data_IF_179828175687
#
_entry.id   IF_179828175687
#
_cell.length_a   1.000
_cell.length_b   1.000
_cell.length_c   1.000
_cell.angle_alpha   90.00
_cell.angle_beta   90.00
_cell.angle_gamma   90.00
#
_symmetry.space_group_name_H-M   'P 1'
#
loop_
_entity.id
_entity.type
_entity.pdbx_description
1 polymer ?
#
# COMPACT_ATOMS: atom_id res chain seq x y z
N UNK A 1 -12.50 69.62 -32.57
CA UNK A 1 -11.29 69.22 -32.88
C UNK A 1 -10.52 68.09 -33.54
N UNK A 2 -10.65 68.11 -35.08
CA UNK A 2 -9.48 67.94 -36.01
C UNK A 2 -8.71 67.27 -35.97
N UNK A 3 -8.64 66.22 -36.86
CA UNK A 3 -7.85 65.23 -37.96
C UNK A 3 -6.63 66.38 -38.12
N UNK A 4 -5.63 65.57 -37.90
CA UNK A 4 -4.90 64.95 -39.25
C UNK A 4 -3.72 63.63 -39.01
N UNK A 5 -3.91 62.89 -39.80
CA UNK A 5 -3.45 62.19 -40.88
C UNK A 5 -1.71 61.93 -40.91
N UNK A 6 -0.72 61.00 -40.68
CA UNK A 6 -0.29 60.85 -42.21
C UNK A 6 0.35 58.85 -42.02
N UNK A 7 -0.03 58.29 -42.53
CA UNK A 7 0.47 57.60 -44.15
C UNK A 7 1.97 57.17 -44.10
N UNK A 8 2.38 55.76 -44.68
CA UNK A 8 2.15 55.80 -46.31
C UNK A 8 2.71 54.22 -46.28
N UNK A 9 1.37 53.31 -46.63
CA UNK A 9 1.38 53.12 -48.40
C UNK A 9 2.52 52.19 -48.61
N UNK A 10 2.18 50.52 -48.74
CA UNK A 10 2.44 50.41 -50.35
C UNK A 10 1.18 49.70 -50.72
N UNK A 11 1.42 50.29 -51.96
CA UNK A 11 0.42 49.94 -53.12
C UNK A 11 0.88 49.57 -53.88
N UNK A 12 0.27 47.87 -54.62
CA UNK A 12 -0.09 47.61 -56.09
C UNK A 12 -1.11 46.94 -56.12
N UNK A 13 -2.39 47.69 -55.97
CA UNK A 13 -3.23 47.93 -56.67
C UNK A 13 -4.01 46.56 -57.74
N UNK A 14 -5.17 46.65 -57.32
CA UNK A 14 -5.82 47.21 -57.39
C UNK A 14 -6.41 47.18 -59.43
N UNK A 15 -7.03 45.79 -59.87
CA UNK A 15 -8.29 46.10 -61.21
C UNK A 15 -9.54 45.03 -61.05
N UNK A 16 -10.43 45.52 -60.40
CA UNK A 16 -11.78 45.71 -60.87
C UNK A 16 -12.97 44.77 -59.75
N UNK A 17 -13.18 45.50 -58.56
CA UNK A 17 -14.46 45.16 -58.27
C UNK A 17 -15.82 45.16 -59.10
N UNK A 18 -16.63 44.17 -59.20
CA UNK A 18 -18.06 44.46 -59.25
C UNK A 18 -18.99 43.59 -60.41
N UNK A 19 -18.20 42.25 -60.57
CA UNK A 19 -19.65 41.29 -61.02
C UNK A 19 -19.70 39.77 -60.42
N UNK A 20 -19.43 39.67 -59.08
CA UNK A 20 -19.57 37.90 -58.54
C UNK A 20 -20.45 38.66 -56.93
N UNK A 21 -21.29 39.32 -57.34
CA UNK A 21 -22.23 39.30 -56.20
C UNK A 21 -23.63 39.05 -56.74
N UNK A 22 -23.65 37.95 -58.09
CA UNK A 22 -25.05 37.53 -58.71
C UNK A 22 -24.65 36.37 -58.28
N UNK A 23 -23.39 35.36 -57.96
CA UNK A 23 -23.49 33.80 -57.81
C UNK A 23 -23.51 33.18 -56.54
N UNK A 24 -24.06 34.48 -55.46
CA UNK A 24 -24.62 33.87 -54.46
C UNK A 24 -25.75 33.10 -54.69
N UNK A 25 -25.63 31.98 -55.11
CA UNK A 25 -27.14 30.72 -55.22
C UNK A 25 -26.64 29.60 -55.16
N UNK A 26 -26.79 28.77 -54.73
CA UNK A 26 -26.74 27.48 -55.30
C UNK A 26 -25.44 26.47 -55.16
N UNK A 27 -25.26 25.41 -54.77
CA UNK A 27 -24.68 23.97 -54.39
C UNK A 27 -23.08 24.67 -53.88
N UNK A 28 -22.46 24.06 -52.73
CA UNK A 28 -21.64 23.30 -52.34
C UNK A 28 -21.86 23.12 -50.51
N UNK A 29 -22.91 22.84 -50.00
CA UNK A 29 -23.12 22.96 -48.90
C UNK A 29 -24.05 21.37 -48.50
N UNK A 30 -24.50 20.75 -49.44
CA UNK A 30 -24.78 19.54 -49.86
C UNK A 30 -23.73 18.41 -49.53
N UNK A 31 -22.65 18.67 -50.25
CA UNK A 31 -21.77 17.13 -50.12
C UNK A 31 -20.89 16.71 -49.44
N UNK A 32 -20.12 18.03 -48.46
CA UNK A 32 -20.00 17.59 -47.29
C UNK A 32 -20.58 17.31 -46.14
N UNK A 33 -22.08 17.58 -46.26
CA UNK A 33 -22.98 17.24 -44.71
C UNK A 33 -23.28 15.58 -45.32
N UNK A 34 -23.05 15.50 -46.19
CA UNK A 34 -23.56 13.71 -46.80
C UNK A 34 -22.38 12.71 -47.02
N UNK A 35 -20.77 13.37 -46.99
CA UNK A 35 -20.14 11.92 -46.62
C UNK A 35 -19.64 12.46 -44.87
N UNK A 36 -20.33 13.09 -44.18
CA UNK A 36 -20.15 13.03 -42.35
C UNK A 36 -21.28 12.35 -42.09
N UNK A 37 -22.82 12.52 -42.74
CA UNK A 37 -23.58 11.09 -42.46
C UNK A 37 -23.36 9.94 -42.89
N UNK A 38 -22.84 9.72 -44.00
CA UNK A 38 -22.52 8.37 -44.30
C UNK A 38 -21.12 7.60 -43.77
N UNK A 39 -20.27 8.54 -43.13
CA UNK A 39 -19.74 8.17 -41.90
C UNK A 39 -19.77 7.38 -40.90
N UNK A 40 -20.87 8.23 -40.18
CA UNK A 40 -21.36 7.68 -38.89
C UNK A 40 -22.83 6.72 -39.47
N UNK A 41 -22.95 6.42 -40.41
CA UNK A 41 -23.79 5.13 -41.03
C UNK A 41 -22.71 4.07 -40.92
N UNK A 42 -21.82 3.90 -41.29
CA UNK A 42 -20.82 2.82 -41.27
C UNK A 42 -20.11 2.43 -40.09
N UNK A 43 -20.35 3.25 -38.66
CA UNK A 43 -20.00 3.14 -37.39
C UNK A 43 -21.32 2.23 -36.88
N UNK A 44 -22.40 2.58 -37.14
CA UNK A 44 -23.39 1.44 -35.95
C UNK A 44 -23.30 -0.30 -36.45
N UNK A 45 -22.35 -1.06 -35.39
CA UNK A 45 -22.49 -2.34 -35.63
C UNK A 45 -24.35 -2.52 -35.53
N UNK A 46 -25.21 -2.59 -36.06
CA UNK A 46 -26.53 -3.02 -35.77
C UNK A 46 -26.34 -4.75 -34.98
N UNK A 47 -26.55 -4.05 -33.19
CA UNK A 47 -26.99 -5.02 -32.46
C UNK A 47 -27.73 -5.95 -32.66
N UNK A 48 -27.53 -6.83 -33.05
CA UNK A 48 -29.00 -7.99 -33.29
C UNK A 48 -28.98 -8.31 -31.88
N UNK A 49 -30.03 -7.82 -30.98
CA UNK A 49 -30.87 -8.44 -29.86
C UNK A 49 -30.85 -9.94 -29.56
N UNK A 50 -30.82 -10.57 -30.47
CA UNK A 50 -30.86 -12.01 -30.09
C UNK A 50 -29.80 -13.24 -30.61
N UNK A 51 -28.63 -12.27 -30.27
CA UNK A 51 -26.87 -12.92 -30.92
C UNK A 51 -26.30 -12.68 -29.47
N UNK A 52 -26.64 -12.01 -28.73
CA UNK A 52 -25.87 -11.34 -27.83
C UNK A 52 -25.21 -12.64 -26.90
N UNK A 53 -23.90 -12.84 -26.82
CA UNK A 53 -23.10 -13.87 -26.55
C UNK A 53 -22.91 -13.68 -24.87
N UNK A 54 -22.25 -14.56 -24.20
CA UNK A 54 -21.40 -14.20 -22.72
C UNK A 54 -20.59 -13.19 -22.91
N UNK A 55 -19.34 -13.18 -23.66
CA UNK A 55 -18.11 -12.34 -24.19
C UNK A 55 -19.05 -10.65 -24.03
N UNK A 56 -20.10 -10.81 -24.60
CA UNK A 56 -20.41 -9.21 -25.17
C UNK A 56 -21.14 -8.61 -24.11
N UNK A 57 -21.50 -9.32 -22.91
CA UNK A 57 -22.13 -8.75 -21.47
C UNK A 57 -21.19 -8.55 -20.69
N UNK A 58 -19.75 -8.48 -20.63
CA UNK A 58 -18.84 -8.39 -19.98
C UNK A 58 -18.48 -6.78 -19.83
N UNK A 59 -18.53 -6.55 -19.01
CA UNK A 59 -18.44 -4.56 -18.65
C UNK A 59 -17.19 -4.43 -19.13
N UNK A 60 -16.62 -3.51 -19.66
CA UNK A 60 -15.40 -2.82 -20.58
C UNK A 60 -14.56 -3.11 -19.47
N UNK A 61 -13.43 -3.71 -19.32
CA UNK A 61 -12.53 -4.07 -18.10
C UNK A 61 -12.35 -2.34 -17.93
N UNK A 62 -11.61 -2.26 -16.88
CA UNK A 62 -10.40 -1.08 -16.85
C UNK A 62 -9.26 -1.35 -17.85
N UNK A 63 -8.69 -0.68 -18.24
CA UNK A 63 -7.32 -1.06 -18.82
C UNK A 63 -6.42 -1.63 -18.50
N UNK A 64 -6.24 -1.53 -17.10
CA UNK A 64 -5.27 -2.58 -16.22
C UNK A 64 -5.92 -4.04 -16.00
N UNK A 65 -6.90 -4.62 -16.88
CA UNK A 65 -7.59 -5.83 -16.50
C UNK A 65 -6.91 -6.71 -17.73
N UNK A 66 -6.45 -5.70 -19.19
CA UNK A 66 -6.66 -6.23 -20.38
C UNK A 66 -5.14 -5.62 -20.94
N UNK A 67 -4.19 -6.76 -20.08
CA UNK A 67 -2.60 -6.86 -20.88
C UNK A 67 -2.67 -8.16 -20.95
N UNK A 68 -2.23 -9.05 -21.90
CA UNK A 68 -1.80 -10.22 -21.94
C UNK A 68 -0.01 -10.52 -21.56
N UNK A 69 0.42 -11.73 -21.09
CA UNK A 69 1.43 -12.39 -19.93
C UNK A 69 2.57 -11.19 -20.28
N UNK A 70 2.52 -10.67 -21.57
CA UNK A 70 4.10 -10.09 -21.62
C UNK A 70 4.25 -8.67 -20.77
N UNK A 71 3.41 -8.55 -19.84
CA UNK A 71 3.50 -7.14 -19.29
C UNK A 71 2.90 -7.50 -17.86
N UNK A 72 2.80 -8.49 -17.31
CA UNK A 72 3.40 -8.93 -16.59
C UNK A 72 4.40 -9.08 -15.48
N UNK A 73 5.70 -9.30 -16.40
CA UNK A 73 7.26 -8.90 -15.82
C UNK A 73 7.07 -7.17 -15.32
N UNK A 74 6.61 -6.04 -16.60
CA UNK A 74 6.91 -5.10 -16.02
C UNK A 74 5.94 -4.36 -14.96
N UNK A 75 4.57 -4.75 -14.52
CA UNK A 75 3.30 -4.25 -13.85
C UNK A 75 4.55 -4.14 -12.51
N UNK A 76 5.74 -4.93 -11.96
CA UNK A 76 6.49 -4.53 -10.62
C UNK A 76 6.67 -2.93 -10.87
N UNK A 77 7.24 -2.29 -11.86
CA UNK A 77 7.77 -1.60 -12.40
C UNK A 77 6.49 0.11 -12.04
N UNK A 78 5.06 -0.49 -12.86
CA UNK A 78 4.38 0.43 -12.61
C UNK A 78 3.23 -0.13 -11.28
N UNK A 79 3.51 -0.80 -10.20
CA UNK A 79 2.01 -1.13 -9.68
C UNK A 79 1.92 0.47 -8.43
N UNK A 80 0.56 0.64 -8.84
CA UNK A 80 -0.39 1.25 -7.90
C UNK A 80 0.44 2.85 -7.61
N UNK A 81 1.51 3.55 -8.42
CA UNK A 81 1.71 4.92 -8.94
C UNK A 81 0.49 5.72 -9.25
N UNK A 82 0.31 6.28 -8.53
CA UNK A 82 -0.56 7.38 -9.09
C UNK A 82 -0.34 8.19 -10.54
N UNK A 83 -1.06 8.58 -11.49
CA UNK A 83 -0.82 9.27 -12.75
C UNK A 83 0.33 10.41 -12.34
N UNK A 84 0.15 11.23 -11.20
CA UNK A 84 1.24 12.24 -10.83
C UNK A 84 2.39 11.41 -10.64
N UNK A 85 2.69 10.45 -9.66
CA UNK A 85 4.05 9.67 -9.61
C UNK A 85 4.84 9.50 -11.05
N UNK A 86 3.81 8.79 -11.83
CA UNK A 86 4.61 8.92 -13.03
C UNK A 86 5.28 9.61 -13.94
N UNK A 87 4.15 10.74 -13.92
CA UNK A 87 4.59 12.01 -14.86
C UNK A 87 6.03 12.79 -13.85
N UNK A 88 5.66 12.36 -12.54
CA UNK A 88 7.11 12.93 -12.05
C UNK A 88 8.34 12.29 -12.47
N UNK A 89 8.29 10.88 -12.20
CA UNK A 89 9.39 10.00 -12.76
C UNK A 89 9.63 10.14 -14.41
N UNK A 90 8.81 10.46 -14.86
CA UNK A 90 9.01 10.69 -16.89
C UNK A 90 10.31 12.18 -16.29
N UNK A 91 9.39 12.81 -15.70
CA UNK A 91 10.48 14.21 -15.81
C UNK A 91 11.66 14.36 -15.20
N UNK A 92 11.99 13.41 -14.26
CA UNK A 92 13.03 13.32 -13.37
C UNK A 92 14.31 13.46 -14.09
N UNK A 93 15.27 13.78 -14.50
CA UNK A 93 16.56 12.93 -14.91
C UNK A 93 16.90 11.49 -14.55
N UNK A 94 17.01 10.95 -15.06
CA UNK A 94 17.54 9.59 -15.09
C UNK A 94 19.06 9.56 -14.72
N UNK A 95 19.65 9.28 -13.19
CA UNK A 95 20.52 9.18 -12.96
C UNK A 95 20.63 7.83 -12.80
N UNK A 96 22.17 7.30 -13.86
CA UNK A 96 22.50 6.11 -14.54
C UNK A 96 23.44 5.68 -13.32
N UNK A 97 23.77 6.57 -11.96
CA UNK A 97 25.04 6.75 -11.40
C UNK A 97 24.83 4.87 -10.73
N UNK A 98 25.77 3.67 -10.67
CA UNK A 98 26.00 2.84 -9.90
C UNK A 98 25.13 2.64 -8.54
N UNK A 99 26.22 3.86 -7.71
CA UNK A 99 25.15 3.85 -6.07
C UNK A 99 23.90 4.69 -6.72
N UNK A 100 23.25 5.40 -7.17
CA UNK A 100 22.30 5.44 -7.44
C UNK A 100 21.07 4.53 -7.31
N UNK A 101 21.43 3.55 -8.44
CA UNK A 101 21.06 2.22 -9.44
C UNK A 101 20.84 0.97 -8.09
N UNK A 102 22.07 0.97 -7.55
CA UNK A 102 22.03 0.35 -6.06
C UNK A 102 20.80 0.67 -5.30
N UNK A 103 20.72 1.79 -4.74
CA UNK A 103 20.02 2.71 -3.73
C UNK A 103 18.33 2.60 -4.40
N UNK A 104 18.25 2.48 -5.64
CA UNK A 104 16.94 2.25 -6.42
C UNK A 104 16.61 1.02 -6.38
N UNK A 105 17.39 0.25 -6.55
CA UNK A 105 17.19 -1.75 -5.93
C UNK A 105 16.79 -1.83 -4.98
N UNK A 106 17.09 -0.97 -3.84
CA UNK A 106 17.20 -1.69 -2.42
C UNK A 106 15.78 -1.26 -2.14
N UNK A 107 15.58 0.23 -3.03
CA UNK A 107 14.27 0.98 -2.66
C UNK A 107 13.09 -0.22 -3.05
N UNK A 108 13.05 -0.55 -4.64
CA UNK A 108 12.47 -1.61 -5.26
C UNK A 108 11.98 -2.69 -4.59
N UNK A 109 13.32 -3.28 -3.80
CA UNK A 109 13.40 -4.70 -2.99
C UNK A 109 12.31 -4.34 -1.72
N UNK A 110 12.20 -3.31 -0.89
CA UNK A 110 11.40 -2.74 0.05
C UNK A 110 10.29 -2.59 -0.56
N UNK A 111 9.98 -1.53 -1.29
CA UNK A 111 8.32 -1.52 -2.11
C UNK A 111 7.65 -2.99 -2.39
N UNK A 112 8.76 -3.43 -2.84
CA UNK A 112 8.12 -5.37 -3.26
C UNK A 112 7.96 -6.02 -1.66
N UNK A 113 8.64 -5.40 -0.54
CA UNK A 113 8.51 -6.33 0.71
C UNK A 113 6.94 -5.72 1.52
N UNK A 114 6.90 -4.20 1.16
CA UNK A 114 5.27 -3.47 2.09
C UNK A 114 4.48 -4.04 1.33
N UNK A 115 4.67 -4.53 -0.38
CA UNK A 115 3.56 -4.49 -1.03
C UNK A 115 3.04 -6.33 -0.73
N UNK A 116 3.83 -7.18 -0.45
CA UNK A 116 3.95 -8.26 -0.29
C UNK A 116 3.35 -8.70 1.45
N UNK A 117 3.50 -7.71 1.98
CA UNK A 117 2.81 -7.66 3.51
C UNK A 117 1.45 -7.33 3.90
N UNK A 118 0.63 -6.32 2.76
CA UNK A 118 -0.75 -5.79 2.75
C UNK A 118 -1.43 -6.83 2.36
N UNK A 119 -2.19 -5.95 3.76
CA UNK A 119 -3.74 -7.25 4.04
C UNK A 119 -4.39 -7.81 2.76
N UNK A 120 -4.74 -9.10 2.90
CA UNK A 120 -5.50 -9.48 1.49
C UNK A 120 -6.91 -10.36 1.71
N UNK A 121 -8.20 -9.67 1.53
CA UNK A 121 -9.04 -9.88 2.10
C UNK A 121 -9.69 -11.40 1.89
N UNK A 122 -9.27 -11.72 0.78
CA UNK A 122 -9.77 -12.80 0.09
C UNK A 122 -9.34 -14.01 0.88
N UNK A 123 -8.06 -14.08 1.36
CA UNK A 123 -6.98 -15.08 2.04
C UNK A 123 -8.03 -15.25 3.29
N UNK A 124 -8.20 -14.16 4.00
CA UNK A 124 -9.14 -13.85 5.25
C UNK A 124 -10.63 -14.79 4.96
N UNK A 125 -11.01 -14.62 4.20
CA UNK A 125 -12.41 -14.94 3.92
C UNK A 125 -12.26 -16.59 3.85
N UNK A 126 -11.50 -16.94 3.48
CA UNK A 126 -10.81 -18.50 3.03
C UNK A 126 -10.78 -19.33 4.38
N UNK A 127 -9.82 -18.19 5.33
CA UNK A 127 -8.68 -19.58 6.31
C UNK A 127 -9.10 -18.82 7.14
N UNK A 128 -9.76 -17.85 7.31
CA UNK A 128 -10.61 -16.92 8.65
C UNK A 128 -9.34 -15.99 9.33
N UNK A 129 -9.62 -15.24 10.15
CA UNK A 129 -8.55 -14.30 10.48
C UNK A 129 -7.26 -14.39 11.29
N UNK A 130 -7.39 -15.81 12.04
CA UNK A 130 -6.44 -16.39 12.79
C UNK A 130 -5.58 -17.39 12.40
N UNK A 131 -6.28 -17.99 11.72
CA UNK A 131 -5.28 -18.95 10.75
C UNK A 131 -4.48 -18.01 9.34
N UNK A 132 -5.18 -17.58 8.57
CA UNK A 132 -4.80 -16.55 8.06
C UNK A 132 -3.40 -15.83 8.62
N UNK A 133 -3.50 -15.03 9.89
CA UNK A 133 -2.89 -14.24 10.42
C UNK A 133 -1.55 -15.43 10.87
N UNK A 134 -1.50 -16.83 11.23
CA UNK A 134 -0.47 -17.54 11.42
C UNK A 134 0.06 -18.28 10.50
N UNK A 135 -0.41 -18.50 9.30
CA UNK A 135 0.38 -18.12 7.80
C UNK A 135 1.05 -17.14 7.40
N UNK A 136 0.80 -15.89 8.03
CA UNK A 136 1.10 -14.98 7.43
C UNK A 136 2.56 -14.53 7.96
N UNK A 137 2.38 -14.90 9.77
CA UNK A 137 3.80 -14.81 10.57
C UNK A 137 4.94 -16.37 10.14
N UNK A 138 4.07 -17.36 10.05
CA UNK A 138 5.09 -18.25 9.99
C UNK A 138 6.12 -18.39 8.56
N UNK A 139 5.15 -18.23 7.31
CA UNK A 139 6.11 -17.71 6.27
C UNK A 139 7.30 -17.02 6.19
N UNK A 140 7.46 -15.94 6.92
CA UNK A 140 8.32 -14.94 7.03
C UNK A 140 9.58 -15.05 8.48
N UNK A 141 8.92 -16.26 9.13
CA UNK A 141 9.99 -17.17 9.69
C UNK A 141 9.96 -16.78 11.64
N UNK A 142 8.15 -16.28 11.65
CA UNK A 142 7.96 -15.87 13.00
C UNK A 142 7.65 -17.07 13.27
N UNK A 143 6.96 -17.32 14.90
CA UNK A 143 6.59 -18.37 15.66
C UNK A 143 5.53 -17.90 15.85
N UNK A 144 4.34 -18.70 15.46
CA UNK A 144 2.85 -18.63 16.85
C UNK A 144 2.76 -19.57 17.96
N UNK A 145 1.83 -19.48 18.88
CA UNK A 145 1.39 -20.63 19.64
C UNK A 145 -0.37 -20.29 19.89
N UNK A 146 -0.88 -21.42 19.27
CA UNK A 146 -2.57 -21.22 19.82
C UNK A 146 -2.78 -21.77 21.34
N UNK A 147 -4.19 -21.05 20.71
CA UNK A 147 -4.83 -21.88 22.67
C UNK A 147 -4.78 -23.01 22.71
N UNK A 148 -4.30 -23.34 23.91
CA UNK A 148 -4.51 -24.76 24.88
C UNK A 148 -3.24 -25.40 23.79
N UNK A 149 -2.30 -25.46 22.96
CA UNK A 149 -1.54 -26.19 22.67
C UNK A 149 0.06 -25.15 23.55
N UNK A 150 0.79 -26.01 23.72
CA UNK A 150 2.17 -25.68 24.52
C UNK A 150 3.28 -25.56 23.41
N UNK A 151 3.20 -25.90 22.39
CA UNK A 151 3.81 -26.07 21.08
C UNK A 151 3.89 -24.71 20.70
N UNK A 152 5.06 -23.97 19.97
CA UNK A 152 5.34 -23.25 19.32
C UNK A 152 5.59 -23.59 17.97
N UNK A 153 4.88 -23.12 16.86
CA UNK A 153 4.76 -23.38 15.59
C UNK A 153 5.74 -22.49 14.67
N UNK A 154 6.76 -22.73 14.22
CA UNK A 154 7.88 -22.10 13.11
C UNK A 154 8.11 -22.91 12.26
N UNK A 155 8.71 -22.03 11.46
CA UNK A 155 9.05 -22.96 9.88
C UNK A 155 10.13 -23.40 9.80
N UNK A 156 10.54 -24.61 9.06
CA UNK A 156 11.67 -25.38 9.30
C UNK A 156 12.92 -24.47 8.09
N UNK A 157 14.02 -25.09 8.29
CA UNK A 157 14.87 -24.37 7.52
C UNK A 157 14.95 -24.31 5.73
N UNK A 158 14.31 -25.78 5.25
CA UNK A 158 13.31 -25.58 4.01
C UNK A 158 12.02 -24.78 3.88
N UNK A 159 11.47 -24.10 5.02
CA UNK A 159 10.29 -23.03 4.47
C UNK A 159 9.30 -23.98 5.10
N UNK A 160 9.27 -25.03 5.34
CA UNK A 160 7.92 -25.64 5.62
C UNK A 160 7.38 -25.63 7.30
N UNK A 161 5.98 -25.70 7.45
CA UNK A 161 5.72 -25.59 8.93
C UNK A 161 4.26 -26.86 8.64
N UNK A 162 4.25 -27.02 10.36
CA UNK A 162 2.69 -27.75 10.40
C UNK A 162 1.35 -27.10 10.56
N UNK A 163 1.26 -26.18 9.19
CA UNK A 163 -0.59 -24.95 9.54
C UNK A 163 -1.35 -26.31 8.73
N UNK A 164 -2.50 -26.21 9.25
CA UNK A 164 -4.09 -26.22 8.59
C UNK A 164 -4.11 -25.49 7.06
N UNK A 165 -4.24 -26.21 6.44
CA UNK A 165 -4.60 -25.55 5.25
C UNK A 165 -6.12 -24.75 4.63
N UNK A 166 -6.94 -25.64 5.81
CA UNK A 166 -8.51 -24.80 6.14
C UNK A 166 -9.03 -24.47 6.87
N UNK A 167 -9.75 -24.22 6.67
CA UNK A 167 -10.40 -23.22 8.38
C UNK A 167 -11.06 -24.24 9.32
N UNK A 168 -10.24 -24.07 10.49
CA UNK A 168 -10.73 -24.75 11.94
C UNK A 168 -11.65 -23.79 12.70
N UNK A 169 -12.60 -24.16 12.93
CA UNK A 169 -13.45 -23.33 13.64
C UNK A 169 -13.37 -22.66 15.44
N UNK A 170 -12.27 -23.82 15.86
CA UNK A 170 -11.84 -22.95 17.28
C UNK A 170 -10.38 -22.89 17.56
N UNK A 171 -9.58 -22.43 16.63
CA UNK A 171 -8.29 -22.16 16.38
C UNK A 171 -7.93 -20.49 16.91
N UNK A 172 -7.77 -20.15 18.27
CA UNK A 172 -7.35 -18.95 18.29
C UNK A 172 -5.92 -18.46 18.66
N UNK A 173 -5.10 -17.83 17.98
CA UNK A 173 -3.34 -17.48 18.52
C UNK A 173 -3.83 -16.75 19.93
N UNK A 174 -2.85 -17.22 21.27
CA UNK A 174 -2.83 -17.18 21.95
C UNK A 174 -1.60 -16.19 22.02
N UNK A 175 -0.26 -16.58 21.78
CA UNK A 175 1.21 -15.95 21.36
C UNK A 175 1.67 -16.32 20.24
N UNK A 176 2.46 -14.67 19.85
CA UNK A 176 2.92 -14.25 18.65
C UNK A 176 4.26 -13.99 18.83
N UNK A 177 5.20 -14.56 18.35
CA UNK A 177 6.93 -14.00 18.21
C UNK A 177 7.14 -13.72 16.93
N UNK A 178 7.71 -12.74 16.43
CA UNK A 178 8.18 -12.01 15.96
C UNK A 178 9.65 -11.64 15.55
N UNK A 179 10.51 -12.23 16.63
CA UNK A 179 11.81 -11.94 16.69
C UNK A 179 12.51 -12.19 15.44
N UNK A 180 13.17 -11.23 15.23
CA UNK A 180 14.20 -11.10 14.17
C UNK A 180 13.65 -10.95 12.59
N UNK A 181 12.18 -10.75 12.83
CA UNK A 181 11.34 -10.56 11.26
C UNK A 181 11.21 -9.37 10.68
N UNK A 182 11.56 -9.28 9.01
CA UNK A 182 11.71 -7.93 8.18
C UNK A 182 10.24 -7.51 8.65
N UNK A 183 8.95 -6.70 9.81
CA UNK A 183 7.89 -6.33 9.66
C UNK A 183 7.55 -4.82 9.28
N UNK A 184 7.18 -4.20 8.26
CA UNK A 184 6.26 -3.04 8.17
C UNK A 184 5.23 -2.78 8.46
N UNK A 185 4.59 -1.51 8.80
CA UNK A 185 3.51 -1.41 9.53
C UNK A 185 2.43 -1.28 8.75
N UNK A 186 2.47 -1.71 7.59
CA UNK A 186 1.06 -2.53 6.49
C UNK A 186 1.03 -3.62 7.09
N UNK A 187 2.05 -4.48 7.58
CA UNK A 187 1.95 -6.08 7.19
C UNK A 187 0.94 -6.26 8.97
N UNK A 188 1.07 -5.33 9.86
CA UNK A 188 0.57 -5.33 11.05
C UNK A 188 -0.76 -5.75 11.24
N UNK A 189 -1.29 -4.62 9.94
CA UNK A 189 -2.70 -4.75 9.57
C UNK A 189 -3.70 -6.30 9.21
N UNK A 190 -2.47 -7.48 9.22
CA UNK A 190 -3.11 -8.71 9.04
C UNK A 190 -3.89 -9.04 10.20
N UNK A 191 -2.97 -8.59 11.69
CA UNK A 191 -2.90 -8.94 13.11
C UNK A 191 -4.52 -8.25 13.55
N UNK A 192 -4.62 -7.09 12.69
CA UNK A 192 -5.71 -6.33 13.23
C UNK A 192 -6.97 -6.78 13.53
N UNK A 193 -7.14 -8.08 13.34
CA UNK A 193 -8.59 -9.26 13.80
C UNK A 193 -8.25 -10.02 14.65
N UNK A 194 -7.31 -10.15 15.35
CA UNK A 194 -6.81 -11.23 16.38
C UNK A 194 -7.76 -10.71 17.72
N UNK A 195 -8.08 -11.78 18.31
CA UNK A 195 -9.05 -11.23 19.52
C UNK A 195 -8.47 -11.68 20.83
N UNK A 196 -7.32 -12.47 20.88
CA UNK A 196 -7.19 -13.40 22.13
C UNK A 196 -5.74 -13.19 22.10
N UNK A 197 -5.28 -12.48 21.72
CA UNK A 197 -3.42 -12.65 22.00
C UNK A 197 -3.16 -12.21 23.25
N UNK A 198 -2.45 -12.35 23.82
CA UNK A 198 -1.80 -12.53 25.58
C UNK A 198 -0.12 -11.89 25.16
N UNK A 199 0.61 -12.98 24.45
CA UNK A 199 2.12 -12.70 24.28
C UNK A 199 2.25 -11.87 23.08
N UNK A 200 3.25 -11.13 22.50
CA UNK A 200 3.75 -10.45 21.53
C UNK A 200 5.15 -10.34 22.08
N UNK A 201 6.13 -10.75 21.11
CA UNK A 201 7.20 -10.04 20.90
C UNK A 201 7.56 -9.54 19.29
N UNK A 202 8.30 -8.61 19.50
CA UNK A 202 8.66 -7.89 18.13
C UNK A 202 10.35 -7.30 18.55
N UNK A 203 10.76 -8.32 19.46
CA UNK A 203 12.47 -8.21 19.25
C UNK A 203 13.12 -8.74 18.12
N UNK A 204 14.15 -7.00 18.01
CA UNK A 204 15.31 -7.23 16.47
C UNK A 204 14.51 -7.29 15.39
N UNK A 205 13.28 -6.51 15.02
CA UNK A 205 12.25 -5.86 14.45
C UNK A 205 12.92 -4.19 13.63
N UNK A 206 13.86 -4.33 12.70
CA UNK A 206 14.67 -3.03 12.74
C UNK A 206 13.49 -1.83 12.30
N UNK A 207 12.61 -2.46 11.50
CA UNK A 207 11.42 -1.40 10.75
C UNK A 207 10.22 -1.30 11.69
N UNK A 208 10.10 -1.45 12.95
CA UNK A 208 8.84 -1.19 13.75
C UNK A 208 9.29 0.18 14.23
N UNK A 209 8.30 1.41 14.05
CA UNK A 209 8.37 2.50 14.26
C UNK A 209 7.55 2.85 15.10
N UNK A 210 7.52 4.01 16.11
CA UNK A 210 6.77 4.71 16.90
C UNK A 210 4.63 4.08 16.36
N UNK A 211 4.49 4.72 15.44
CA UNK A 211 3.27 4.45 14.72
C UNK A 211 2.97 2.96 14.79
N UNK A 212 3.71 1.74 14.42
CA UNK A 212 3.47 0.57 14.61
C UNK A 212 3.15 0.09 15.91
N UNK A 213 3.47 0.62 16.88
CA UNK A 213 3.49 0.62 18.70
C UNK A 213 2.10 1.31 19.08
N UNK A 214 1.84 2.46 18.48
CA UNK A 214 0.29 2.70 18.44
C UNK A 214 -0.90 2.41 17.90
N UNK A 215 -0.48 1.86 16.76
CA UNK A 215 -1.47 0.89 15.99
C UNK A 215 -1.63 -0.73 17.07
N UNK A 216 -0.38 -1.08 17.36
CA UNK A 216 -0.77 -2.37 18.23
C UNK A 216 -1.64 -2.18 19.57
N UNK A 217 -0.91 -1.09 19.99
CA UNK A 217 -1.44 -0.55 21.89
C UNK A 217 -3.17 0.09 21.13
N UNK A 218 -3.64 0.31 20.04
CA UNK A 218 -4.96 0.29 19.63
C UNK A 218 -5.80 -1.22 19.39
N UNK A 219 -4.98 -2.14 18.83
CA UNK A 219 -6.03 -3.38 18.37
C UNK A 219 -5.90 -4.24 19.43
N UNK A 220 -4.66 -3.99 20.69
CA UNK A 220 -4.67 -5.01 22.09
C UNK A 220 -4.54 -4.43 22.89
N UNK A 221 -5.32 -2.99 22.87
CA UNK A 221 -5.32 -2.45 24.19
C UNK A 221 -6.07 -3.60 25.66
N UNK A 222 -7.37 -4.71 25.09
CA UNK A 222 -7.68 -5.28 26.05
C UNK A 222 -7.41 -7.01 26.60
N UNK A 223 -6.43 -7.15 25.20
CA UNK A 223 -5.80 -8.57 25.42
C UNK A 223 -4.33 -8.96 26.01
N UNK A 224 -3.57 -7.82 25.48
CA UNK A 224 -2.42 -7.82 25.17
C UNK A 224 -1.63 -8.11 26.81
N UNK A 225 -1.16 -9.13 27.22
CA UNK A 225 -0.31 -9.01 28.63
C UNK A 225 0.97 -8.76 28.69
N UNK A 226 1.45 -9.31 27.92
CA UNK A 226 3.43 -9.43 27.29
C UNK A 226 3.55 -9.23 26.27
N UNK A 227 4.60 -8.09 26.22
CA UNK A 227 4.92 -7.12 25.26
C UNK A 227 6.34 -6.81 25.13
N UNK A 228 6.96 -7.62 23.95
CA UNK A 228 8.93 -7.21 23.84
C UNK A 228 8.57 -6.43 22.73
N UNK A 229 9.88 -5.47 23.00
CA UNK A 229 10.01 -4.17 22.22
C UNK A 229 11.46 -4.31 21.99
N UNK A 230 12.77 -5.35 22.61
CA UNK A 230 13.81 -5.33 22.35
C UNK A 230 14.29 -5.43 20.81
N UNK A 231 15.51 -4.59 21.06
CA UNK A 231 16.13 -4.66 19.67
C UNK A 231 15.51 -3.57 18.33
N UNK A 232 14.87 -2.85 19.05
CA UNK A 232 14.18 -2.28 17.70
C UNK A 232 14.32 -0.53 17.94
N UNK A 233 15.24 -0.33 17.38
CA UNK A 233 16.21 1.28 16.91
C UNK A 233 15.04 2.28 16.49
N UNK A 234 14.05 1.71 16.00
CA UNK A 234 13.55 2.95 15.31
C UNK A 234 12.23 3.56 16.76
N UNK A 235 11.88 2.96 17.63
CA UNK A 235 10.81 3.14 18.47
C UNK A 235 12.13 4.54 19.33
N UNK A 236 10.51 5.28 19.29
CA UNK A 236 11.59 6.54 20.29
C UNK A 236 9.89 6.52 21.89
N UNK A 237 10.70 7.51 22.81
CA UNK A 237 9.36 7.73 23.80
C UNK A 237 8.48 8.56 23.19
N UNK A 238 8.18 8.84 22.29
CA UNK A 238 7.05 9.00 22.25
C UNK A 238 5.76 7.92 21.73
N UNK A 239 6.66 6.46 20.86
CA UNK A 239 6.38 5.25 20.72
C UNK A 239 5.42 4.44 21.53
N UNK A 240 6.54 4.56 22.82
CA UNK A 240 6.31 4.39 24.62
C UNK A 240 5.18 5.26 24.86
N UNK A 241 4.87 6.12 24.91
CA UNK A 241 3.53 7.05 25.34
C UNK A 241 2.30 6.29 24.88
N UNK A 242 2.09 5.88 23.45
CA UNK A 242 1.14 5.00 23.23
C UNK A 242 0.25 3.65 24.05
N UNK A 243 1.47 3.31 24.81
CA UNK A 243 1.45 2.10 25.81
C UNK A 243 0.02 2.21 26.85
N UNK A 244 0.10 3.63 27.22
CA UNK A 244 -0.78 3.58 28.24
C UNK A 244 -2.55 3.51 27.95
N UNK A 245 -2.75 2.95 26.80
CA UNK A 245 -3.75 2.28 26.43
C UNK A 245 -4.11 1.20 26.75
N UNK A 246 -2.99 0.46 27.21
CA UNK A 246 -3.58 -0.78 27.33
C UNK A 246 -3.15 -1.55 28.65
N UNK A 247 -4.48 -1.36 29.02
CA UNK A 247 -4.67 -1.52 30.32
C UNK A 247 -4.51 -2.61 30.89
N UNK A 248 -4.24 -3.94 30.45
CA UNK A 248 -3.96 -5.29 30.82
C UNK A 248 -2.59 -5.65 30.98
N UNK A 249 -1.34 -4.59 30.07
CA UNK A 249 0.08 -5.13 30.21
C UNK A 249 0.21 -5.26 31.61
N UNK A 250 1.21 -6.29 31.66
CA UNK A 250 2.12 -6.77 33.11
C UNK A 250 2.90 -6.59 32.69
N UNK A 251 3.64 -6.80 31.61
CA UNK A 251 5.29 -7.08 31.58
C UNK A 251 5.33 -6.72 29.93
N UNK A 252 6.70 -5.40 30.03
CA UNK A 252 6.82 -4.81 28.88
C UNK A 252 8.96 -4.85 28.96
N UNK A 253 9.11 -5.61 27.73
CA UNK A 253 10.34 -5.69 27.66
C UNK A 253 10.81 -4.46 26.95
N UNK A 254 11.93 -3.76 27.34
CA UNK A 254 12.56 -2.78 26.61
C UNK A 254 14.12 -2.86 26.31
N UNK A 255 15.01 -2.27 25.53
CA UNK A 255 16.45 -1.96 25.16
C UNK A 255 16.70 -0.97 26.53
N UNK A 256 18.34 -0.97 26.65
CA UNK A 256 19.17 -0.21 27.72
C UNK A 256 17.93 1.15 27.61
N UNK A 257 17.39 1.46 28.58
CA UNK A 257 16.49 2.38 29.28
C UNK A 257 17.30 3.63 29.15
N UNK A 258 18.82 3.67 29.38
CA UNK A 258 19.45 5.10 29.26
C UNK A 258 19.92 5.63 27.88
N UNK A 259 19.04 5.39 26.80
CA UNK A 259 19.16 6.16 25.63
C UNK A 259 18.97 7.25 25.54
N UNK A 260 18.07 7.84 26.39
CA UNK A 260 17.61 9.48 26.33
C UNK A 260 17.02 9.89 28.07
N UNK A 261 17.41 10.83 28.44
CA UNK A 261 16.37 11.23 29.50
C UNK A 261 15.15 11.72 29.29
N UNK A 262 14.89 11.64 28.61
CA UNK A 262 12.96 11.66 27.93
C UNK A 262 12.44 10.48 27.94
N UNK A 263 13.06 9.11 27.33
CA UNK A 263 12.85 7.75 27.70
C UNK A 263 12.94 7.19 29.30
N UNK A 264 13.46 7.52 30.11
CA UNK A 264 13.31 7.61 31.35
C UNK A 264 11.96 8.48 31.74
N UNK A 265 11.81 9.60 31.67
CA UNK A 265 10.72 10.24 31.81
C UNK A 265 9.48 9.58 31.50
N UNK A 266 9.10 8.69 30.20
CA UNK A 266 8.40 8.53 29.66
C UNK A 266 7.90 7.10 30.56
N UNK A 267 9.00 6.61 30.29
CA UNK A 267 8.91 4.98 31.70
C UNK A 267 8.10 5.54 32.96
N UNK A 268 8.58 6.41 33.87
CA UNK A 268 8.32 6.74 34.59
C UNK A 268 7.01 7.40 34.58
N UNK A 269 6.26 8.16 34.07
CA UNK A 269 5.06 8.16 33.25
C UNK A 269 3.81 7.29 33.28
N UNK A 270 4.61 6.24 32.44
CA UNK A 270 3.80 4.74 32.53
C UNK A 270 3.23 4.30 33.47
N UNK A 271 4.52 3.71 34.16
CA UNK A 271 4.72 3.29 35.73
C UNK A 271 3.60 3.99 36.36
N UNK A 272 3.58 5.44 36.75
CA UNK A 272 2.52 6.02 36.97
C UNK A 272 1.01 5.54 36.69
N UNK A 273 0.99 5.78 35.83
CA UNK A 273 -0.09 5.11 34.70
C UNK A 273 -0.47 3.51 35.22
N UNK A 274 0.31 2.90 34.99
CA UNK A 274 -0.10 1.20 35.15
C UNK A 274 0.86 1.00 36.32
N UNK A 275 0.43 1.12 37.55
CA UNK A 275 0.82 0.54 38.53
C UNK A 275 1.17 -1.13 38.90
N UNK A 276 0.59 -1.52 37.75
CA UNK A 276 0.79 -3.20 37.49
C UNK A 276 2.33 -3.99 36.31
N UNK A 277 2.52 -2.85 35.69
CA UNK A 277 3.67 -2.95 34.63
C UNK A 277 4.51 -3.02 35.30
N UNK A 278 5.22 -4.43 34.60
CA UNK A 278 6.57 -4.83 35.19
C UNK A 278 7.54 -4.09 34.28
N UNK A 279 8.37 -3.64 34.03
CA UNK A 279 9.37 -2.92 33.05
C UNK A 279 10.77 -3.62 33.01
N UNK A 280 10.85 -4.53 32.28
CA UNK A 280 12.30 -5.32 32.20
C UNK A 280 13.22 -5.02 31.35
N UNK A 281 14.60 -4.27 31.69
CA UNK A 281 15.38 -4.12 31.06
C UNK A 281 16.52 -5.30 30.62
N UNK A 282 16.26 -5.50 28.74
CA UNK A 282 17.08 -6.33 28.48
C UNK A 282 18.93 -6.36 28.46
N UNK A 283 19.64 -7.19 29.08
CA UNK A 283 21.38 -6.15 28.98
C UNK A 283 21.35 -7.02 27.33
N UNK A 284 22.13 -6.12 27.41
CA UNK A 284 22.88 -6.60 25.83
C UNK A 284 23.98 -7.51 25.87
N UNK A 285 23.32 -9.17 25.23
CA UNK A 285 24.32 -9.82 24.63
C UNK A 285 25.10 -9.05 24.00
N UNK A 286 26.48 -8.71 24.26
CA UNK A 286 27.57 -8.48 23.27
C UNK A 286 27.68 -9.54 22.39
#
# INVERSE_FOLDING_TARGET
>A
MNIPERFALCSCRKIIFSNILKRYSSNNKSEKFNHLLDLNAKSRKNYNVNEVTKKDLEWPKPWNEETEHYFKTLRVFYTDKSKVEIARFLQSPIDFRPSTILNWIKRKEREKEIILQSYIPERNQVLGNELAAAHFVVYRGGAIKFHGGNNWIKANEDGDYDLPSHYVNSQYIEAIDCSEMTLYYEGLTNLSKLQRINWLSFNGCENIDDWSVDYISGIFYKTLVYLDLRNCPSITERGLTALWKMENLKVLYLDDVLRSSEYEMTILMLQEHLPHLEILVGDYCD
#
